data_IF_975418167238
#
_entry.id   IF_975418167238
#
_cell.length_a   1.000
_cell.length_b   1.000
_cell.length_c   1.000
_cell.angle_alpha   90.00
_cell.angle_beta   90.00
_cell.angle_gamma   90.00
#
_symmetry.space_group_name_H-M   'P 1'
#
loop_
_entity.id
_entity.type
_entity.pdbx_description
1 polymer ?
#
# COMPACT_ATOMS: atom_id res chain seq x y z
N UNK A 1 22.49 -0.87 -36.73
CA UNK A 1 21.29 -0.29 -36.23
C UNK A 1 21.26 -1.25 -35.01
N UNK A 2 21.67 -1.03 -33.63
CA UNK A 2 22.03 -1.00 -32.62
C UNK A 2 20.80 -0.38 -31.62
N UNK A 3 19.54 -0.87 -31.30
CA UNK A 3 18.79 -0.54 -30.96
C UNK A 3 18.81 -0.61 -29.52
N UNK A 4 19.19 0.74 -28.41
CA UNK A 4 18.88 0.98 -27.09
C UNK A 4 18.02 0.57 -27.15
N UNK A 5 17.54 -0.55 -25.91
CA UNK A 5 16.12 -0.38 -25.10
C UNK A 5 16.07 0.48 -24.73
N UNK A 6 16.15 2.32 -24.55
CA UNK A 6 15.94 2.97 -23.12
C UNK A 6 14.89 2.24 -22.34
N UNK A 7 15.11 1.71 -21.43
CA UNK A 7 13.51 2.02 -20.27
C UNK A 7 13.46 3.03 -20.45
N UNK A 8 11.77 2.78 -21.10
CA UNK A 8 11.27 3.88 -21.33
C UNK A 8 10.73 5.14 -20.67
N UNK A 9 10.49 6.36 -20.95
CA UNK A 9 10.51 7.59 -19.48
C UNK A 9 9.47 7.48 -19.44
N UNK A 10 8.95 6.70 -18.51
CA UNK A 10 7.99 6.67 -17.52
C UNK A 10 8.14 7.30 -16.11
N UNK A 11 6.94 7.47 -15.87
CA UNK A 11 6.93 8.30 -14.73
C UNK A 11 6.91 7.55 -13.38
N UNK A 12 7.43 7.85 -12.48
CA UNK A 12 7.14 7.33 -11.33
C UNK A 12 6.27 6.92 -10.08
N UNK A 13 5.59 5.65 -10.35
CA UNK A 13 4.39 6.33 -9.04
C UNK A 13 4.85 5.00 -7.94
N UNK A 14 5.01 5.95 -6.49
CA UNK A 14 5.68 5.68 -5.31
C UNK A 14 4.44 5.45 -4.10
N UNK A 15 4.62 4.89 -3.16
CA UNK A 15 4.05 4.94 -2.09
C UNK A 15 4.47 4.14 -0.86
N UNK A 16 4.07 3.80 0.16
CA UNK A 16 4.00 3.30 1.48
C UNK A 16 2.98 2.46 1.56
N UNK A 17 3.01 1.21 2.14
CA UNK A 17 1.92 0.61 3.10
C UNK A 17 2.46 0.58 4.13
N UNK A 18 1.52 0.89 5.34
CA UNK A 18 1.94 1.04 6.78
C UNK A 18 0.63 0.33 7.75
N UNK A 19 0.98 -0.28 9.03
CA UNK A 19 0.27 -0.49 9.82
C UNK A 19 -0.08 0.69 10.55
N UNK A 20 -1.25 0.98 10.24
CA UNK A 20 -2.10 2.22 10.72
C UNK A 20 -2.57 2.06 11.87
N UNK A 21 -1.93 2.10 13.02
CA UNK A 21 -2.59 2.01 14.94
C UNK A 21 -3.18 2.72 15.26
N UNK A 22 -3.56 4.09 15.01
CA UNK A 22 -4.28 4.90 15.47
C UNK A 22 -5.50 5.19 14.69
N UNK A 23 -5.53 4.45 13.49
CA UNK A 23 -6.59 4.95 12.43
C UNK A 23 -6.97 6.22 11.78
N UNK A 24 -5.83 7.17 11.54
CA UNK A 24 -5.98 8.61 11.79
C UNK A 24 -5.64 8.63 9.70
N UNK A 25 -5.07 7.59 8.64
CA UNK A 25 -5.15 7.21 7.49
C UNK A 25 -3.62 8.10 7.37
N UNK A 26 -2.55 8.66 8.19
CA UNK A 26 -1.20 8.77 8.32
C UNK A 26 -0.30 8.12 8.27
N UNK A 27 0.91 8.10 8.17
CA UNK A 27 1.73 7.00 8.76
C UNK A 27 2.54 8.15 9.47
N UNK A 28 2.57 7.52 11.30
CA UNK A 28 3.32 8.38 12.03
C UNK A 28 4.14 7.48 12.60
N UNK A 29 4.65 8.29 13.41
CA UNK A 29 5.30 7.45 14.25
C UNK A 29 5.73 7.07 15.19
N UNK A 30 6.30 5.42 14.96
CA UNK A 30 5.77 3.92 15.29
C UNK A 30 4.53 3.06 14.61
N UNK A 31 4.68 3.87 13.45
CA UNK A 31 3.89 3.36 12.52
C UNK A 31 4.73 2.44 11.54
N UNK A 32 4.60 1.37 11.47
CA UNK A 32 5.90 0.39 10.97
C UNK A 32 5.42 0.30 9.17
N UNK A 33 6.12 0.13 8.36
CA UNK A 33 5.37 -0.13 6.70
C UNK A 33 5.20 -1.85 6.67
N UNK A 34 4.29 -2.26 6.03
CA UNK A 34 3.93 -3.42 5.78
C UNK A 34 4.89 -4.44 4.77
N UNK A 35 5.59 -5.39 4.79
CA UNK A 35 5.94 -6.07 3.78
C UNK A 35 5.41 -6.91 3.26
N UNK A 36 6.23 -6.73 1.57
CA UNK A 36 5.59 -8.40 0.99
C UNK A 36 3.70 -7.89 0.74
N UNK A 37 3.18 -6.79 0.64
CA UNK A 37 2.08 -6.55 0.13
C UNK A 37 1.75 -6.65 -1.28
N UNK A 38 0.78 -7.26 -1.53
CA UNK A 38 0.40 -7.12 -3.20
C UNK A 38 -0.53 -5.98 -3.22
N UNK A 39 -0.11 -5.32 -4.28
CA UNK A 39 -0.95 -4.36 -5.07
C UNK A 39 -1.19 -4.41 -6.31
N UNK A 40 -2.32 -4.38 -6.61
CA UNK A 40 -3.16 -4.39 -8.19
C UNK A 40 -2.83 -3.06 -8.70
N UNK A 41 -1.98 -3.10 -9.71
CA UNK A 41 -2.34 -2.22 -10.65
C UNK A 41 -3.28 -2.29 -11.93
N UNK A 42 -4.23 -1.54 -12.18
CA UNK A 42 -4.64 -1.29 -13.32
C UNK A 42 -4.59 -0.25 -14.68
N UNK A 43 -4.87 -0.33 -15.75
CA UNK A 43 -5.09 -1.69 -16.35
C UNK A 43 -4.00 -2.73 -16.36
N UNK A 44 -4.55 -4.20 -16.13
CA UNK A 44 -3.44 -5.10 -15.63
C UNK A 44 -3.45 -6.08 -16.56
N UNK A 45 -3.58 -6.91 -16.77
CA UNK A 45 -3.09 -7.64 -15.19
C UNK A 45 -1.73 -7.26 -14.88
N UNK A 46 -1.34 -6.81 -13.90
CA UNK A 46 0.30 -6.15 -13.35
C UNK A 46 0.13 -5.96 -11.64
N UNK A 47 0.78 -6.43 -11.07
CA UNK A 47 0.79 -5.84 -9.25
C UNK A 47 2.32 -5.89 -8.93
N UNK A 48 2.40 -5.22 -8.28
CA UNK A 48 3.80 -4.25 -7.52
C UNK A 48 3.72 -5.31 -6.02
N UNK A 49 4.46 -5.48 -5.53
CA UNK A 49 4.72 -6.15 -3.74
C UNK A 49 5.29 -4.88 -3.43
N UNK A 50 5.60 -4.63 -1.94
CA UNK A 50 6.23 -3.92 -0.96
C UNK A 50 7.20 -4.43 -0.63
N UNK A 51 8.47 -3.73 -0.13
CA UNK A 51 9.35 -4.12 -0.23
C UNK A 51 9.85 -4.56 1.86
N UNK A 52 10.71 -4.63 2.35
CA UNK A 52 10.83 -4.86 4.10
C UNK A 52 10.01 -3.26 4.44
N UNK A 53 10.69 -1.94 4.01
CA UNK A 53 9.99 -1.14 4.76
C UNK A 53 8.76 -0.39 4.32
N UNK A 54 7.62 -1.53 3.92
CA UNK A 54 6.51 -1.56 2.83
C UNK A 54 6.41 -0.40 2.07
N UNK A 55 7.39 -0.15 1.34
CA UNK A 55 7.81 0.92 0.58
C UNK A 55 7.28 0.25 -1.00
N UNK A 56 6.63 0.77 -2.08
CA UNK A 56 6.24 0.19 -3.33
C UNK A 56 6.66 1.40 -4.41
N UNK A 57 7.72 1.14 -5.33
CA UNK A 57 7.76 1.86 -7.15
C UNK A 57 7.70 1.30 -8.31
N UNK A 58 7.09 1.75 -9.24
CA UNK A 58 6.82 1.25 -10.42
C UNK A 58 7.01 2.82 -11.64
N UNK A 59 7.37 1.86 -12.92
CA UNK A 59 7.70 3.11 -13.61
C UNK A 59 6.42 2.65 -14.94
N UNK A 60 5.69 3.91 -14.92
CA UNK A 60 4.46 4.11 -16.46
C UNK A 60 4.93 4.88 -17.22
N UNK A 61 4.11 4.31 -18.81
CA UNK A 61 4.15 6.02 -19.59
C UNK A 61 2.90 6.51 -18.81
N UNK A 62 2.79 7.84 -19.98
CA UNK A 62 1.97 8.53 -19.78
C UNK A 62 0.15 7.43 -20.61
N UNK A 63 -0.94 7.77 -19.74
CA UNK A 63 -1.73 6.68 -19.52
C UNK A 63 -2.48 7.16 -18.03
N UNK A 64 -3.47 6.65 -17.78
CA UNK A 64 -4.27 6.65 -16.51
C UNK A 64 -4.31 5.20 -15.65
N UNK A 65 -3.81 5.32 -14.26
CA UNK A 65 -3.61 3.87 -13.80
C UNK A 65 -4.07 4.05 -12.53
N UNK A 66 -4.91 2.47 -11.92
CA UNK A 66 -5.59 2.63 -10.56
C UNK A 66 -4.62 1.86 -9.67
N UNK A 67 -4.18 2.21 -8.50
CA UNK A 67 -3.26 1.12 -7.65
C UNK A 67 -4.35 0.97 -6.45
N UNK A 68 -4.60 0.15 -6.38
CA UNK A 68 -5.47 -0.80 -5.17
C UNK A 68 -4.32 -1.54 -4.00
N UNK A 69 -4.95 -1.35 -2.96
CA UNK A 69 -4.22 -2.49 -1.96
C UNK A 69 -5.29 -3.83 -2.07
N UNK A 70 -4.55 -4.97 -1.97
CA UNK A 70 -5.15 -6.36 -1.56
C UNK A 70 -5.26 -6.88 -0.53
N UNK A 71 -6.36 -7.12 0.07
CA UNK A 71 -6.65 -7.60 1.44
C UNK A 71 -5.90 -8.90 1.57
N UNK A 72 -5.52 -9.10 3.20
CA UNK A 72 -5.40 -10.87 2.87
C UNK A 72 -6.11 -11.28 4.31
N UNK A 73 -5.67 -12.06 4.25
CA UNK A 73 -5.94 -13.10 6.04
C UNK A 73 -5.21 -12.68 6.89
N UNK A 74 -4.19 -11.74 7.04
CA UNK A 74 -3.82 -10.57 7.99
C UNK A 74 -4.05 -9.36 7.85
N UNK A 75 -3.89 -8.75 6.91
CA UNK A 75 -4.11 -7.18 6.69
C UNK A 75 -5.41 -6.74 5.67
N UNK A 76 -6.45 -6.28 6.38
CA UNK A 76 -7.71 -5.44 6.15
C UNK A 76 -6.78 -4.09 5.98
N UNK A 77 -7.91 -3.15 4.69
CA UNK A 77 -8.24 -1.49 4.85
C UNK A 77 -8.58 -0.93 5.99
N UNK A 78 -7.99 0.02 6.57
CA UNK A 78 -8.86 0.48 7.65
C UNK A 78 -9.82 1.26 6.69
N UNK A 79 -11.15 1.42 7.43
CA UNK A 79 -12.28 1.70 6.42
C UNK A 79 -12.35 2.78 6.48
N UNK A 80 -11.78 3.87 7.25
CA UNK A 80 -11.75 5.24 6.61
C UNK A 80 -10.78 5.87 5.77
N UNK A 81 -10.01 5.05 5.15
CA UNK A 81 -8.97 5.50 4.75
C UNK A 81 -8.98 4.68 3.07
N UNK A 82 -7.99 5.37 2.28
CA UNK A 82 -8.37 5.30 0.74
C UNK A 82 -7.23 3.86 0.62
N UNK A 83 -8.35 3.20 -0.10
CA UNK A 83 -8.04 1.82 -0.98
C UNK A 83 -7.53 1.79 -2.02
N UNK A 84 -7.29 2.94 -2.67
CA UNK A 84 -7.02 2.86 -4.26
C UNK A 84 -6.68 4.37 -4.53
N UNK A 85 -5.64 4.43 -5.36
CA UNK A 85 -4.98 5.36 -6.43
C UNK A 85 -5.15 5.29 -7.53
N UNK A 86 -6.07 6.52 -8.05
CA UNK A 86 -6.04 7.11 -9.51
C UNK A 86 -4.78 8.00 -9.65
N UNK A 87 -4.06 7.60 -10.56
CA UNK A 87 -2.77 8.47 -11.49
C UNK A 87 -3.54 8.63 -12.62
N UNK A 88 -3.11 10.28 -13.36
CA UNK A 88 -3.19 10.33 -14.82
C UNK A 88 -2.13 11.03 -14.95
N UNK A 89 -0.85 10.20 -15.92
CA UNK A 89 -0.04 10.55 -16.20
C UNK A 89 -0.32 11.21 -17.53
N UNK A 90 0.07 12.53 -17.98
CA UNK A 90 -0.61 12.96 -19.83
C UNK A 90 0.77 13.29 -20.84
N UNK A 91 1.02 12.63 -21.77
CA UNK A 91 1.76 12.68 -22.66
C UNK A 91 2.24 14.20 -22.69
N UNK A 92 1.28 14.95 -22.80
CA UNK A 92 1.36 16.71 -22.63
C UNK A 92 2.41 17.05 -21.55
N UNK A 93 2.74 16.25 -20.42
CA UNK A 93 3.52 16.12 -19.31
C UNK A 93 4.53 15.78 -19.21
N UNK A 94 4.97 14.99 -20.37
CA UNK A 94 6.21 13.98 -20.19
C UNK A 94 7.59 15.08 -19.76
N UNK A 95 8.04 14.22 -18.28
CA UNK A 95 9.14 15.18 -17.78
C UNK A 95 10.21 13.31 -17.39
N UNK A 96 11.42 13.55 -17.71
CA UNK A 96 12.09 12.85 -17.32
C UNK A 96 12.02 12.46 -15.60
N UNK A 97 12.24 13.21 -14.50
CA UNK A 97 12.21 13.60 -13.01
C UNK A 97 10.75 13.13 -12.67
N UNK A 98 9.63 13.80 -13.94
CA UNK A 98 8.30 13.22 -12.97
C UNK A 98 8.13 12.33 -12.18
N UNK A 99 7.32 12.69 -10.91
CA UNK A 99 6.93 11.40 -9.81
C UNK A 99 5.80 11.58 -9.53
N UNK A 100 4.80 10.41 -8.84
CA UNK A 100 3.60 10.46 -7.90
C UNK A 100 3.56 9.56 -7.14
N UNK A 101 4.53 10.25 -5.79
CA UNK A 101 4.75 9.49 -4.93
C UNK A 101 3.83 10.30 -3.94
N UNK A 102 3.56 9.22 -2.53
CA UNK A 102 2.55 9.60 -1.33
C UNK A 102 1.27 8.75 -1.49
N UNK A 103 1.17 7.70 -3.21
CA UNK A 103 0.21 6.82 -3.01
C UNK A 103 0.15 5.81 -2.29
N UNK A 104 -0.10 6.17 -0.45
CA UNK A 104 0.07 5.56 0.64
C UNK A 104 -1.36 4.44 0.80
N UNK A 105 -1.00 3.22 1.75
CA UNK A 105 -2.30 2.62 2.14
C UNK A 105 -2.23 2.29 3.72
N UNK A 106 -3.08 2.55 4.30
CA UNK A 106 -3.22 2.15 6.09
C UNK A 106 -3.76 1.06 5.77
N UNK A 107 -3.15 0.29 6.90
CA UNK A 107 -3.56 -1.09 6.58
C UNK A 107 -4.20 -1.44 7.89
N UNK A 108 -4.80 -2.65 8.64
CA UNK A 108 -5.36 -3.16 9.78
C UNK A 108 -4.93 -4.36 10.24
N UNK A 109 -4.34 -5.20 11.09
CA UNK A 109 -4.62 -6.32 11.14
C UNK A 109 -6.05 -7.03 11.24
N UNK A 110 -6.13 -7.60 10.35
CA UNK A 110 -7.50 -8.50 10.37
C UNK A 110 -8.07 -9.73 11.32
N UNK A 111 -7.68 -9.52 12.42
CA UNK A 111 -7.56 -10.47 13.32
C UNK A 111 -9.04 -10.60 14.33
N UNK A 112 -9.21 -11.68 14.04
CA UNK A 112 -10.95 -12.20 14.83
C UNK A 112 -10.03 -11.89 16.26
N UNK A 113 -10.43 -11.19 17.18
CA UNK A 113 -9.68 -11.61 18.58
C UNK A 113 -9.93 -12.57 19.11
N UNK A 114 -9.17 -13.55 19.50
CA UNK A 114 -9.56 -15.13 20.57
C UNK A 114 -9.49 -13.81 21.54
N UNK A 115 -10.55 -14.24 22.81
CA UNK A 115 -11.31 -13.39 23.44
C UNK A 115 -10.71 -13.79 24.48
N UNK A 116 -8.91 -12.89 25.02
CA UNK A 116 -8.57 -13.64 26.29
C UNK A 116 -9.39 -13.55 27.37
N UNK A 117 -10.09 -14.19 27.90
CA UNK A 117 -11.29 -14.22 29.13
C UNK A 117 -10.26 -14.78 30.21
N UNK A 118 -9.43 -14.01 30.80
CA UNK A 118 -8.93 -14.34 32.23
C UNK A 118 -9.82 -14.79 33.38
N UNK A 119 -10.16 -16.07 33.12
CA UNK A 119 -11.04 -16.22 34.10
C UNK A 119 -10.24 -16.14 35.59
N UNK A 120 -10.40 -15.12 36.04
CA UNK A 120 -9.99 -15.09 37.64
C UNK A 120 -11.27 -15.71 38.21
N UNK A 121 -11.14 -17.17 38.33
CA UNK A 121 -10.97 -18.06 39.37
C UNK A 121 -11.10 -17.51 40.68
N UNK A 122 -11.50 -16.53 41.53
CA UNK A 122 -11.47 -16.30 42.78
C UNK A 122 -12.79 -17.54 43.34
N UNK A 123 -12.05 -18.53 43.44
CA UNK A 123 -12.91 -19.25 44.95
C UNK A 123 -12.70 -18.70 46.06
N UNK A 124 -13.90 -18.07 46.34
CA UNK A 124 -13.99 -16.85 47.85
C UNK A 124 -14.96 -18.74 48.12
N UNK A 125 -14.40 -19.06 49.05
CA UNK A 125 -15.22 -20.08 49.88
C UNK A 125 -15.58 -19.20 51.06
N UNK A 126 -17.21 -18.95 51.45
CA UNK A 126 -17.55 -19.00 52.86
C UNK A 126 -19.00 -19.60 52.91
#
# INVERSE_FOLDING_TARGET
DCQTVIEEDGAEICGVVYYDLNGNCQQDEGEPGVPNMLLEVMPGPKYVTTNDSGEYRIYRQYGTYTISSITTDEWSNVSSCDSSHTIVYESANKASSLSFCGKNFAMSPSCPKPDLVTYLSSTALS
#
